data_IF_566114614395
#
_entry.id   IF_566114614395
#
_cell.length_a   1.000
_cell.length_b   1.000
_cell.length_c   1.000
_cell.angle_alpha   90.00
_cell.angle_beta   90.00
_cell.angle_gamma   90.00
#
_symmetry.space_group_name_H-M   'P 1'
#
loop_
_entity.id
_entity.type
_entity.pdbx_description
1 polymer ?
#
# COMPACT_ATOMS: atom_id res chain seq x y z
N UNK A 1 -20.42 -20.15 -5.57
CA UNK A 1 -19.11 -20.03 -5.75
C UNK A 1 -18.52 -21.22 -5.14
N UNK A 2 -18.09 -22.14 -6.28
CA UNK A 2 -17.39 -23.20 -5.77
C UNK A 2 -15.55 -22.92 -5.13
N UNK A 3 -15.52 -23.94 -4.61
CA UNK A 3 -14.14 -23.67 -3.38
C UNK A 3 -12.35 -23.04 -4.90
N UNK A 4 -12.74 -23.69 -6.15
CA UNK A 4 -11.43 -23.49 -7.11
C UNK A 4 -11.96 -21.63 -7.76
N UNK A 5 -13.21 -21.42 -7.78
CA UNK A 5 -13.35 -20.08 -7.86
C UNK A 5 -13.32 -18.96 -6.98
N UNK A 6 -13.24 -19.56 -5.91
CA UNK A 6 -12.46 -18.71 -4.85
C UNK A 6 -11.31 -18.21 -4.60
N UNK A 7 -10.60 -19.88 -4.49
CA UNK A 7 -9.07 -19.42 -4.79
C UNK A 7 -8.63 -18.43 -5.86
N UNK A 8 -8.98 -18.62 -6.78
CA UNK A 8 -8.76 -18.09 -8.25
C UNK A 8 -8.72 -16.84 -7.94
N UNK A 9 -10.31 -16.09 -7.64
CA UNK A 9 -10.73 -14.60 -6.75
C UNK A 9 -9.23 -14.32 -6.11
N UNK A 10 -9.14 -15.03 -4.53
CA UNK A 10 -8.10 -14.37 -3.75
C UNK A 10 -6.79 -14.05 -3.95
N UNK A 11 -6.37 -15.01 -5.24
CA UNK A 11 -5.08 -14.77 -5.99
C UNK A 11 -5.28 -13.69 -6.57
N UNK A 12 -5.70 -13.61 -7.47
CA UNK A 12 -6.45 -12.25 -8.05
C UNK A 12 -6.02 -11.12 -8.00
N UNK A 13 -6.89 -10.69 -6.17
CA UNK A 13 -7.33 -9.52 -5.56
C UNK A 13 -5.69 -9.70 -5.20
N UNK A 14 -5.14 -10.30 -4.29
CA UNK A 14 -3.70 -10.65 -4.06
C UNK A 14 -2.78 -10.00 -4.50
N UNK A 15 -2.58 -10.12 -5.96
CA UNK A 15 -1.83 -9.52 -6.93
C UNK A 15 -2.03 -8.13 -7.59
N UNK A 16 -3.82 -8.21 -7.32
CA UNK A 16 -4.16 -6.52 -7.32
C UNK A 16 -3.82 -5.45 -6.72
N UNK A 17 -3.88 -5.60 -5.24
CA UNK A 17 -3.30 -5.32 -4.29
C UNK A 17 -2.18 -5.18 -4.06
N UNK A 18 -1.35 -5.90 -4.19
CA UNK A 18 0.23 -5.72 -4.74
C UNK A 18 0.90 -4.65 -5.47
N UNK A 19 0.10 -4.41 -7.22
CA UNK A 19 0.27 -3.98 -8.04
C UNK A 19 -0.05 -2.83 -7.50
N UNK A 20 -1.62 -2.82 -7.37
CA UNK A 20 -2.03 -1.01 -7.14
C UNK A 20 -2.32 -0.10 -5.89
N UNK A 21 -2.58 -0.45 -4.94
CA UNK A 21 -2.37 0.28 -3.95
C UNK A 21 -0.91 -0.08 -3.38
N UNK A 22 -0.35 -0.75 -3.05
CA UNK A 22 1.23 -1.08 -2.60
C UNK A 22 2.22 -0.45 -3.55
N UNK A 23 1.97 -1.15 -4.84
CA UNK A 23 2.79 -0.34 -5.74
C UNK A 23 2.66 1.57 -5.81
N UNK A 24 1.35 1.83 -5.99
CA UNK A 24 1.44 3.69 -6.07
C UNK A 24 1.69 3.88 -4.81
N UNK A 25 1.22 3.41 -3.45
CA UNK A 25 2.29 3.75 -2.42
C UNK A 25 3.72 3.86 -2.07
N UNK A 26 4.31 2.97 -2.71
CA UNK A 26 5.96 2.47 -2.49
C UNK A 26 6.27 3.74 -3.81
N UNK A 27 5.68 3.77 -5.01
CA UNK A 27 6.03 5.16 -5.92
C UNK A 27 6.09 6.70 -5.42
N UNK A 28 5.04 6.46 -4.25
CA UNK A 28 4.95 8.08 -3.63
C UNK A 28 5.38 8.08 -2.26
N UNK A 29 5.65 7.11 -1.82
CA UNK A 29 6.75 7.05 -0.64
C UNK A 29 8.38 7.78 -1.18
N UNK A 30 8.84 6.54 -2.25
CA UNK A 30 10.13 7.01 -3.04
C UNK A 30 10.43 7.99 -3.35
N UNK A 31 9.06 8.71 -4.04
CA UNK A 31 9.10 9.99 -4.53
C UNK A 31 9.23 11.06 -3.41
N UNK A 32 8.61 10.89 -2.26
CA UNK A 32 8.56 11.81 -1.10
C UNK A 32 9.85 11.98 -0.35
N UNK A 33 10.63 10.39 -0.40
CA UNK A 33 12.30 10.46 -0.02
C UNK A 33 12.96 11.10 -0.99
N UNK A 34 12.69 10.79 -2.29
CA UNK A 34 13.77 11.52 -3.18
C UNK A 34 13.62 13.38 -3.07
N UNK A 35 12.75 13.59 -2.21
CA UNK A 35 12.71 14.86 -2.46
C UNK A 35 13.55 16.00 -1.31
N UNK A 36 14.10 14.50 -0.49
CA UNK A 36 15.65 15.15 0.46
C UNK A 36 16.69 15.70 -0.07
N UNK A 37 16.55 15.00 -1.72
CA UNK A 37 18.10 15.46 -2.37
C UNK A 37 18.25 17.24 -2.44
N UNK A 38 16.24 17.70 -2.37
CA UNK A 38 16.31 19.32 -3.15
C UNK A 38 16.72 20.04 -1.45
N UNK A 39 17.18 19.17 -0.61
CA UNK A 39 17.10 19.36 0.80
C UNK A 39 16.10 19.69 1.85
N UNK A 40 16.50 19.93 3.44
CA UNK A 40 15.60 19.23 4.02
C UNK A 40 13.78 19.81 4.23
N UNK A 41 14.01 21.22 3.71
CA UNK A 41 12.94 22.11 4.12
C UNK A 41 12.35 21.80 2.67
N UNK A 42 12.67 21.17 1.71
CA UNK A 42 11.17 20.93 0.83
C UNK A 42 10.64 19.02 1.36
N UNK A 43 11.61 18.55 1.31
CA UNK A 43 11.06 17.34 2.07
C UNK A 43 10.03 17.50 3.46
N UNK A 44 10.38 18.33 4.27
CA UNK A 44 9.46 18.92 5.31
C UNK A 44 8.35 19.13 5.22
N UNK A 45 8.24 20.30 4.31
CA UNK A 45 6.94 20.72 3.61
C UNK A 45 6.10 19.74 2.87
N UNK A 46 6.94 19.05 2.01
CA UNK A 46 5.94 17.97 1.56
C UNK A 46 5.04 16.90 2.55
N UNK A 47 6.12 16.38 3.44
CA UNK A 47 5.60 15.68 4.78
C UNK A 47 4.76 16.38 5.47
N UNK A 48 5.03 17.45 5.42
CA UNK A 48 3.68 18.24 6.36
C UNK A 48 2.84 18.41 5.68
N UNK A 49 2.62 18.87 4.31
CA UNK A 49 1.20 18.62 3.53
C UNK A 49 0.87 16.93 3.34
N UNK A 50 1.16 15.89 4.16
CA UNK A 50 0.54 14.78 3.86
C UNK A 50 0.32 14.19 5.38
N UNK A 51 0.97 14.56 6.41
CA UNK A 51 0.36 14.57 7.63
C UNK A 51 -0.76 14.96 8.07
N UNK A 52 -1.02 16.51 7.35
CA UNK A 52 -1.66 17.40 8.02
C UNK A 52 -3.15 17.25 7.21
N UNK A 53 -3.52 16.53 6.48
CA UNK A 53 -4.73 16.60 5.46
C UNK A 53 -5.89 16.42 6.64
N UNK A 54 -7.12 16.34 6.45
CA UNK A 54 -8.13 16.00 6.90
C UNK A 54 -8.68 14.61 6.67
N UNK A 55 -8.79 13.90 8.40
CA UNK A 55 -9.19 12.70 7.76
C UNK A 55 -8.14 11.49 7.50
N UNK A 56 -6.90 12.19 7.77
CA UNK A 56 -5.35 11.19 7.69
C UNK A 56 -5.31 9.96 8.09
N UNK A 57 -5.78 9.69 9.04
CA UNK A 57 -6.05 8.49 9.91
C UNK A 57 -6.68 7.36 9.09
N UNK A 58 -7.89 8.00 8.09
CA UNK A 58 -9.03 7.20 8.03
C UNK A 58 -7.91 6.91 6.61
N UNK A 59 -7.75 7.44 5.88
CA UNK A 59 -6.53 7.75 4.39
C UNK A 59 -5.37 7.14 4.58
N UNK A 60 -4.64 6.69 5.88
CA UNK A 60 -3.60 5.64 6.10
C UNK A 60 -3.87 4.44 5.96
N UNK A 61 -5.06 4.22 7.01
CA UNK A 61 -5.93 2.87 7.39
C UNK A 61 -6.32 1.97 6.18
N UNK A 62 -7.33 3.17 5.17
CA UNK A 62 -7.73 2.41 4.05
C UNK A 62 -7.45 2.67 2.94
N UNK A 63 -6.22 2.97 2.81
CA UNK A 63 -5.48 3.40 1.55
C UNK A 63 -4.32 2.67 1.51
N UNK A 64 -3.77 2.68 2.82
CA UNK A 64 -1.65 2.11 2.96
C UNK A 64 -1.90 0.76 4.17
N UNK A 65 -2.48 0.96 5.05
CA UNK A 65 -2.36 -0.26 6.49
C UNK A 65 -3.11 -1.53 5.45
N UNK A 66 -4.65 -1.37 5.41
CA UNK A 66 -5.20 -2.37 5.28
C UNK A 66 -4.99 -3.03 3.38
N UNK A 67 -4.57 -2.25 2.59
CA UNK A 67 -4.25 -3.30 1.34
C UNK A 67 -2.91 -3.84 1.48
N UNK A 68 -2.34 -3.10 2.11
CA UNK A 68 -0.59 -3.74 2.69
C UNK A 68 -0.80 -4.67 3.59
N UNK A 69 -1.94 -4.64 4.44
CA UNK A 69 -2.02 -5.91 5.35
C UNK A 69 -2.80 -7.45 4.73
N UNK A 70 -3.73 -6.89 3.44
CA UNK A 70 -4.32 -7.46 2.63
C UNK A 70 -3.12 -8.59 2.19
N UNK A 71 -2.46 -7.69 1.24
CA UNK A 71 -1.55 -8.04 0.26
C UNK A 71 -0.83 -8.77 1.21
N UNK A 72 -0.13 -8.73 2.30
CA UNK A 72 1.10 -9.47 2.69
C UNK A 72 0.54 -10.46 3.91
N UNK A 73 -0.42 -10.47 3.77
CA UNK A 73 -1.23 -11.65 5.01
C UNK A 73 -1.63 -12.54 3.82
N UNK A 74 -2.47 -12.69 2.84
CA UNK A 74 -2.93 -13.18 2.09
C UNK A 74 -1.37 -14.13 0.96
N UNK A 75 -0.52 -13.46 0.62
CA UNK A 75 0.76 -13.63 0.49
C UNK A 75 1.29 -15.14 1.19
N UNK A 76 1.58 -14.31 2.09
CA UNK A 76 2.18 -15.29 3.41
C UNK A 76 1.03 -16.68 3.54
N UNK A 77 -0.37 -17.05 3.37
CA UNK A 77 -0.87 -17.76 3.65
C UNK A 77 -1.17 -18.27 1.41
N UNK A 78 -0.78 -18.26 0.90
CA UNK A 78 -0.43 -18.97 -0.08
C UNK A 78 0.96 -19.39 -0.10
N UNK A 79 2.03 -19.43 0.56
CA UNK A 79 3.70 -19.49 0.67
C UNK A 79 3.48 -20.28 1.18
N UNK A 80 2.36 -20.59 2.66
CA UNK A 80 2.48 -21.88 3.31
C UNK A 80 1.72 -23.06 2.66
N UNK A 81 0.61 -22.12 2.24
CA UNK A 81 -0.23 -23.64 1.29
C UNK A 81 0.28 -23.91 0.06
N UNK A 82 1.43 -23.70 -0.21
CA UNK A 82 1.94 -24.32 -1.58
C UNK A 82 2.78 -25.17 -1.55
#
# INVERSE_FOLDING_TARGET
MTAEERHFYLRRLHSLSGVVPVGVFLLQHMYSNALSLWGPGVYDEHVHFLIYQPLVLLLELFVVFLPLAFHAGLGVYFMVDA
#
